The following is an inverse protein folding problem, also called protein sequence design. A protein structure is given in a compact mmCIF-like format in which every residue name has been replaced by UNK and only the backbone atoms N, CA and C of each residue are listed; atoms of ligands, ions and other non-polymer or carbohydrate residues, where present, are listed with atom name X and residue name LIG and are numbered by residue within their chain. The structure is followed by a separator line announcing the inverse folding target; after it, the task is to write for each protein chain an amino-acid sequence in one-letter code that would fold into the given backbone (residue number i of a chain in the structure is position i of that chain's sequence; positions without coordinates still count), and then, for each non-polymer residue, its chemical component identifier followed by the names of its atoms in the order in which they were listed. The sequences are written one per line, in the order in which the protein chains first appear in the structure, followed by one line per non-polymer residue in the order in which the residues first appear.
data_IF_799873188354
#
_entry.id   IF_799873188354
#
_cell.length_a   1.000
_cell.length_b   1.000
_cell.length_c   1.000
_cell.angle_alpha   90.00
_cell.angle_beta   90.00
_cell.angle_gamma   90.00
#
_symmetry.space_group_name_H-M   'P 1'
#
loop_
_entity.id
_entity.type
_entity.pdbx_description
1 polymer ?
#
# COMPACT_ATOMS: atom_id res chain seq x y z
N UNK A 1 14.31 -31.66 15.91
CA UNK A 1 14.58 -29.71 16.10
C UNK A 1 13.53 -28.90 16.33
N UNK A 2 13.24 -29.18 17.78
CA UNK A 2 12.04 -28.18 17.78
C UNK A 2 12.31 -26.68 18.53
N UNK A 3 11.02 -26.14 17.33
CA UNK A 3 11.12 -24.57 17.50
C UNK A 3 10.82 -24.28 18.34
N UNK A 4 10.89 -23.73 19.92
CA UNK A 4 10.77 -22.76 20.52
C UNK A 4 11.12 -21.18 20.22
N UNK A 5 9.94 -20.83 19.41
CA UNK A 5 9.39 -19.54 19.74
C UNK A 5 8.49 -19.04 20.32
N UNK A 6 8.12 -19.16 22.08
CA UNK A 6 7.29 -18.84 22.65
C UNK A 6 7.34 -17.24 22.91
N UNK A 7 6.62 -16.81 22.23
CA UNK A 7 6.29 -14.72 22.43
C UNK A 7 5.27 -14.72 22.92
N UNK A 8 5.07 -14.71 23.93
CA UNK A 8 3.43 -14.54 24.46
C UNK A 8 3.38 -13.05 24.73
N UNK A 9 4.55 -12.10 24.08
CA UNK A 9 4.51 -10.97 23.97
C UNK A 9 4.86 -10.09 22.46
N UNK A 10 4.48 -8.82 22.24
CA UNK A 10 5.46 -8.26 21.45
C UNK A 10 6.72 -8.22 21.39
N UNK A 11 7.83 -8.00 20.32
CA UNK A 11 9.31 -8.09 20.81
C UNK A 11 9.41 -6.85 21.90
N UNK A 12 10.61 -6.56 22.66
CA UNK A 12 11.13 -5.52 23.06
C UNK A 12 12.55 -5.29 22.93
N UNK A 13 12.84 -6.01 22.55
CA UNK A 13 14.53 -5.80 21.76
C UNK A 13 14.74 -6.54 20.31
N UNK A 14 15.53 -5.80 19.84
CA UNK A 14 16.15 -6.08 18.12
C UNK A 14 16.32 -7.49 18.23
N UNK A 15 17.13 -7.99 19.62
CA UNK A 15 17.52 -9.57 19.04
C UNK A 15 16.24 -10.62 19.27
N UNK A 16 14.91 -10.03 19.98
CA UNK A 16 14.12 -10.56 19.74
C UNK A 16 12.99 -10.87 18.51
N UNK A 17 13.34 -9.48 18.12
CA UNK A 17 12.49 -8.92 16.96
C UNK A 17 13.31 -9.86 15.44
N UNK A 18 14.46 -9.97 15.29
CA UNK A 18 15.25 -10.38 14.29
C UNK A 18 15.04 -11.51 14.43
N UNK A 19 14.56 -11.95 12.79
CA UNK A 19 14.20 -13.72 12.40
C UNK A 19 12.82 -14.05 12.93
N UNK A 20 12.10 -13.04 13.96
CA UNK A 20 10.59 -13.31 14.73
C UNK A 20 9.77 -14.02 13.19
N UNK A 21 9.94 -13.18 12.43
CA UNK A 21 8.57 -13.15 11.47
C UNK A 21 9.12 -13.92 10.19
N UNK A 22 8.25 -14.16 9.07
CA UNK A 22 8.50 -14.98 8.04
C UNK A 22 8.04 -14.12 6.66
N UNK A 23 8.59 -14.37 6.10
CA UNK A 23 8.17 -13.85 4.58
C UNK A 23 7.48 -15.02 3.98
N UNK A 24 6.06 -14.77 3.69
CA UNK A 24 5.34 -15.62 2.94
C UNK A 24 4.29 -15.37 1.60
N UNK A 25 4.12 -16.62 0.92
CA UNK A 25 3.43 -15.75 -0.48
C UNK A 25 2.50 -15.22 0.09
N UNK A 26 1.32 -14.68 -1.45
CA UNK A 26 0.36 -13.62 -1.03
C UNK A 26 -0.54 -14.53 -0.31
N UNK A 27 -1.31 -13.92 0.33
CA UNK A 27 -2.31 -14.48 1.51
C UNK A 27 -3.88 -14.56 1.12
N UNK A 28 -3.96 -13.75 -0.19
CA UNK A 28 -5.31 -13.39 -0.45
C UNK A 28 -5.23 -13.29 -2.15
N UNK A 29 -6.65 -13.85 -2.78
CA UNK A 29 -6.69 -13.35 -3.97
C UNK A 29 -6.40 -11.74 -4.67
N UNK A 30 -5.90 -11.82 -5.76
CA UNK A 30 -5.82 -10.23 -6.65
C UNK A 30 -7.54 -9.89 -7.27
N UNK A 31 -8.06 -10.43 -6.51
CA UNK A 31 -9.89 -9.56 -7.14
C UNK A 31 -9.89 -8.03 -6.49
N UNK A 32 -9.62 -7.34 -7.49
CA UNK A 32 -9.65 -5.80 -7.16
C UNK A 32 -10.89 -5.33 -7.49
N UNK A 33 -11.98 -4.10 -6.71
CA UNK A 33 -12.93 -4.05 -6.69
C UNK A 33 -12.91 -2.88 -7.99
N UNK A 34 -14.01 -2.67 -8.94
CA UNK A 34 -14.34 -2.34 -10.17
C UNK A 34 -13.98 -0.44 -9.16
N UNK A 35 -13.51 -0.11 -10.13
CA UNK A 35 -13.40 1.32 -10.63
C UNK A 35 -13.92 2.05 -11.73
N UNK A 36 -15.35 3.23 -11.15
CA UNK A 36 -15.71 3.84 -12.86
C UNK A 36 -15.01 4.84 -13.27
N UNK A 37 -15.35 4.52 -14.64
CA UNK A 37 -14.66 5.33 -15.66
C UNK A 37 -14.56 6.84 -15.59
N UNK A 38 -13.62 7.57 -15.82
CA UNK A 38 -13.80 8.80 -15.62
C UNK A 38 -13.84 9.32 -17.19
N UNK A 39 -14.98 10.08 -17.12
CA UNK A 39 -15.12 10.80 -18.16
C UNK A 39 -14.73 12.03 -18.54
N UNK A 40 -13.17 12.42 -18.52
CA UNK A 40 -12.53 13.21 -18.49
C UNK A 40 -11.94 13.16 -19.91
N UNK A 41 -11.56 14.50 -21.11
CA UNK A 41 -11.44 14.78 -22.19
C UNK A 41 -10.15 14.77 -22.28
N UNK A 42 -9.31 13.61 -23.19
CA UNK A 42 -7.66 13.74 -23.37
C UNK A 42 -7.00 15.04 -24.06
N UNK A 43 -6.46 15.64 -23.86
CA UNK A 43 -5.51 16.84 -24.26
C UNK A 43 -4.46 16.72 -24.98
N UNK A 44 -3.81 15.27 -24.80
CA UNK A 44 -2.25 14.91 -25.85
C UNK A 44 -1.83 13.69 -25.78
N UNK A 45 -0.83 13.42 -25.29
CA UNK A 45 -0.14 12.23 -25.72
C UNK A 45 0.93 11.69 -24.13
N UNK A 46 0.83 13.06 -23.31
CA UNK A 46 1.57 12.92 -21.88
C UNK A 46 0.49 12.09 -21.02
N UNK A 47 1.55 11.15 -19.69
CA UNK A 47 0.39 10.72 -18.84
C UNK A 47 0.84 11.08 -17.33
N UNK A 48 -0.35 11.56 -16.94
CA UNK A 48 -0.38 11.64 -15.25
C UNK A 48 -0.31 10.65 -14.48
N UNK A 49 0.52 10.58 -13.87
CA UNK A 49 0.37 9.48 -12.64
C UNK A 49 0.00 10.67 -10.99
N UNK A 50 -1.23 10.14 -10.84
CA UNK A 50 -1.45 10.69 -9.68
C UNK A 50 -1.19 9.47 -8.41
N UNK A 51 -0.70 9.63 -7.32
CA UNK A 51 -0.13 9.51 -6.13
C UNK A 51 -0.91 9.82 -4.77
N UNK A 52 -2.00 9.09 -4.28
CA UNK A 52 -2.95 9.41 -3.82
C UNK A 52 -2.25 9.40 -1.60
N UNK A 53 -1.07 9.71 -1.57
CA UNK A 53 -0.75 9.36 -0.20
C UNK A 53 0.34 11.02 0.02
N UNK A 54 0.16 10.67 1.25
CA UNK A 54 1.95 11.46 2.03
C UNK A 54 2.86 10.76 2.36
N UNK A 55 2.81 9.75 2.30
CA UNK A 55 4.10 8.80 2.78
C UNK A 55 4.94 8.79 1.77
N UNK A 56 6.04 9.54 1.82
CA UNK A 56 7.45 9.79 0.73
C UNK A 56 7.79 8.09 0.65
N UNK A 57 8.01 7.19 1.32
CA UNK A 57 8.59 6.63 0.82
C UNK A 57 7.45 5.53 -0.25
N UNK A 58 6.27 5.41 -0.13
CA UNK A 58 5.51 4.97 -0.70
C UNK A 58 5.45 6.05 -2.77
N UNK A 59 6.04 7.07 -2.42
CA UNK A 59 6.01 7.86 -3.71
C UNK A 59 7.08 7.50 -4.00
N UNK A 60 8.28 7.86 -2.89
CA UNK A 60 9.70 7.42 -4.15
C UNK A 60 9.65 6.45 -4.48
N UNK A 61 8.78 4.91 -4.39
CA UNK A 61 9.18 3.72 -4.64
C UNK A 61 8.14 3.98 -5.97
N UNK A 62 6.92 4.30 -5.94
CA UNK A 62 6.08 4.67 -7.08
C UNK A 62 6.44 5.39 -8.32
N UNK A 63 7.03 6.23 -7.91
CA UNK A 63 8.28 6.66 -9.05
C UNK A 63 9.26 6.62 -9.70
N UNK A 64 9.53 5.71 -9.32
CA UNK A 64 11.28 4.98 -9.50
C UNK A 64 10.87 4.14 -10.59
N UNK A 65 9.60 2.95 -10.20
CA UNK A 65 9.05 1.96 -10.85
C UNK A 65 8.59 1.98 -11.63
N UNK A 66 7.41 3.06 -11.79
CA UNK A 66 6.78 3.41 -12.86
C UNK A 66 7.49 4.01 -14.04
N UNK A 67 8.56 4.77 -13.71
CA UNK A 67 9.44 5.29 -14.26
C UNK A 67 10.32 4.18 -15.68
N UNK A 68 10.85 3.48 -14.40
CA UNK A 68 11.45 2.48 -15.16
C UNK A 68 10.50 1.40 -16.48
N UNK A 69 8.96 1.35 -15.86
CA UNK A 69 8.49 0.61 -16.84
C UNK A 69 7.46 1.29 -17.59
N UNK A 70 7.93 2.71 -17.95
CA UNK A 70 7.30 3.63 -18.76
C UNK A 70 7.80 2.77 -20.51
N UNK A 71 6.85 3.51 -21.13
CA UNK A 71 6.89 3.59 -22.50
C UNK A 71 7.90 4.38 -22.86
N UNK A 72 8.76 4.24 -24.09
CA UNK A 72 10.01 5.13 -24.64
C UNK A 72 9.24 6.42 -24.63
N UNK A 73 8.16 6.18 -25.66
CA UNK A 73 7.44 7.33 -26.05
C UNK A 73 6.22 8.17 -25.57
N UNK A 74 6.01 7.66 -24.03
CA UNK A 74 5.40 8.24 -23.29
C UNK A 74 6.35 8.87 -22.35
N UNK A 75 5.81 10.33 -21.68
CA UNK A 75 6.23 11.43 -21.08
C UNK A 75 5.06 11.36 -19.67
N UNK A 76 6.24 11.27 -18.47
CA UNK A 76 5.86 11.17 -17.25
C UNK A 76 5.50 11.96 -16.42
N UNK A 77 4.20 13.02 -15.73
CA UNK A 77 4.17 13.69 -14.99
C UNK A 77 3.59 12.96 -13.91
N UNK A 78 4.13 13.62 -12.68
CA UNK A 78 3.56 13.04 -11.35
C UNK A 78 3.35 13.78 -10.38
N UNK A 79 1.91 13.54 -9.88
CA UNK A 79 1.39 14.36 -8.93
C UNK A 79 0.88 13.94 -7.57
N UNK A 80 0.98 14.23 -6.62
CA UNK A 80 0.87 13.88 -5.11
C UNK A 80 -0.60 14.12 -4.70
N UNK A 81 -1.32 13.74 -4.52
CA UNK A 81 -3.01 14.27 -4.03
C UNK A 81 -3.02 13.52 -2.73
N UNK A 82 -2.64 14.09 -1.36
CA UNK A 82 -2.83 13.51 0.12
C UNK A 82 -4.38 13.36 0.05
N UNK A 83 -4.21 11.92 0.72
CA UNK A 83 -5.91 11.33 1.04
C UNK A 83 -5.59 10.91 2.69
N UNK A 84 -6.27 11.66 3.30
CA UNK A 84 -6.37 11.49 4.79
C UNK A 84 -6.94 9.60 4.54
N UNK A 85 -6.70 9.19 5.96
CA UNK A 85 -6.78 7.90 6.18
C UNK A 85 -7.84 7.92 6.83
N UNK A 86 -8.50 8.51 7.24
CA UNK A 86 -10.00 9.10 8.34
C UNK A 86 -9.11 8.35 9.64
N UNK A 87 -8.07 8.62 9.96
CA UNK A 87 -7.61 7.54 11.34
C UNK A 87 -7.05 6.26 11.22
N UNK A 88 -7.53 5.43 10.06
CA UNK A 88 -7.70 4.04 9.75
C UNK A 88 -6.27 3.91 8.94
N UNK A 89 -5.43 3.77 10.17
CA UNK A 89 -3.93 3.69 9.49
C UNK A 89 -3.78 2.52 8.97
N UNK A 90 -4.82 1.10 9.32
CA UNK A 90 -4.02 0.00 9.46
C UNK A 90 -5.59 -1.13 8.81
N UNK A 91 -5.78 -0.95 7.96
CA UNK A 91 -7.22 -2.09 7.34
C UNK A 91 -6.82 -3.31 7.61
N UNK A 92 -7.74 -4.11 7.73
CA UNK A 92 -7.67 -5.84 7.90
C UNK A 92 -8.29 -6.30 6.78
N UNK A 93 -8.23 -7.79 6.16
CA UNK A 93 -8.17 -8.74 4.83
C UNK A 93 -9.45 -7.20 3.59
N UNK A 94 -9.88 -7.63 3.15
CA UNK A 94 -10.86 -7.05 2.13
C UNK A 94 -10.60 -5.52 2.49
N UNK A 95 -10.79 -5.11 3.40
CA UNK A 95 -10.43 -3.67 3.89
C UNK A 95 -9.27 -3.00 3.37
N UNK A 96 -8.25 -3.86 2.94
CA UNK A 96 -7.51 -3.35 2.15
C UNK A 96 -7.38 -2.70 0.65
N UNK A 97 -8.20 -3.15 0.60
CA UNK A 97 -8.65 -3.42 -1.32
C UNK A 97 -9.86 -2.04 -1.62
N UNK A 98 -10.66 -1.77 -0.33
CA UNK A 98 -11.41 -1.03 -0.16
C UNK A 98 -11.02 0.56 0.24
N UNK A 99 -10.20 0.44 1.09
CA UNK A 99 -8.89 1.62 1.42
C UNK A 99 -8.36 1.87 0.16
N UNK A 100 -7.72 1.14 -0.42
CA UNK A 100 -6.76 1.59 -1.88
C UNK A 100 -7.96 2.23 -3.02
N UNK A 101 -9.59 1.67 -2.99
CA UNK A 101 -10.23 1.85 -3.97
C UNK A 101 -10.54 3.62 -3.86
N UNK A 102 -10.72 3.69 -2.18
CA UNK A 102 -11.50 4.85 -1.43
C UNK A 102 -10.54 6.13 -1.68
N UNK A 103 -9.60 5.64 -1.74
CA UNK A 103 -8.18 6.96 -1.72
C UNK A 103 -7.97 7.11 -3.29
N UNK A 104 -8.41 6.36 -4.32
CA UNK A 104 -7.87 6.87 -5.84
C UNK A 104 -9.51 7.77 -5.91
N UNK A 105 -10.73 7.34 -5.83
CA UNK A 105 -12.00 7.78 -5.52
C UNK A 105 -11.98 9.62 -4.93
N UNK A 106 -10.97 9.52 -3.52
CA UNK A 106 -10.97 11.00 -3.15
C UNK A 106 -9.77 11.96 -3.96
N UNK A 107 -8.95 11.22 -4.53
CA UNK A 107 -8.15 12.19 -5.09
C UNK A 107 -8.11 12.28 -6.51
N UNK A 108 -9.20 11.69 -7.21
CA UNK A 108 -10.05 11.79 -8.55
C UNK A 108 -10.71 13.00 -8.14
N UNK A 109 -11.81 12.98 -7.29
CA UNK A 109 -12.40 14.07 -6.84
C UNK A 109 -12.07 15.55 -6.25
N UNK A 110 -10.60 15.06 -5.80
CA UNK A 110 -9.57 16.34 -5.21
C UNK A 110 -9.37 17.04 -6.51
N UNK A 111 -8.32 16.19 -7.58
CA UNK A 111 -8.19 16.54 -9.03
C UNK A 111 -8.70 17.47 -9.44
N UNK A 112 -9.96 17.12 -9.79
CA UNK A 112 -11.32 17.60 -10.48
C UNK A 112 -11.45 18.63 -10.28
N UNK A 113 -11.61 19.29 -8.95
CA UNK A 113 -11.60 20.18 -7.94
C UNK A 113 -10.30 21.32 -8.15
N UNK A 114 -9.56 20.64 -8.29
CA UNK A 114 -8.43 21.70 -8.02
C UNK A 114 -7.08 21.72 -8.54
N UNK A 115 -7.51 20.99 -9.72
CA UNK A 115 -6.65 21.10 -10.83
C UNK A 115 -6.77 21.05 -12.41
N UNK A 116 -8.47 21.91 -12.62
CA UNK A 116 -9.29 21.50 -13.77
C UNK A 116 -8.34 21.57 -14.69
N UNK A 117 -7.38 22.69 -15.47
CA UNK A 117 -7.28 22.68 -16.35
C UNK A 117 -5.52 22.21 -16.84
N UNK A 118 -5.21 21.45 -15.50
CA UNK A 118 -4.07 20.59 -15.47
C UNK A 118 -4.06 19.78 -16.58
N UNK A 119 -4.67 19.23 -17.15
CA UNK A 119 -4.65 17.71 -18.82
C UNK A 119 -3.99 18.81 -19.77
N UNK A 120 -5.05 20.12 -19.82
CA UNK A 120 -4.84 20.96 -20.66
C UNK A 120 -3.48 21.27 -21.17
N UNK A 121 -2.94 22.13 -19.93
CA UNK A 121 -1.67 23.12 -19.46
C UNK A 121 -1.01 21.60 -19.98
N UNK A 122 -1.08 20.61 -19.73
CA UNK A 122 0.41 19.68 -19.29
C UNK A 122 -0.03 18.66 -20.88
N UNK A 123 -0.71 18.47 -21.79
CA UNK A 123 -1.49 17.83 -22.64
C UNK A 123 -1.16 16.44 -22.00
N UNK A 124 -2.28 16.18 -21.34
CA UNK A 124 -2.37 15.02 -21.05
C UNK A 124 -3.40 14.07 -21.59
N UNK A 125 -2.82 13.00 -22.19
CA UNK A 125 -3.43 12.12 -22.45
C UNK A 125 -4.55 10.70 -21.92
N UNK A 126 -3.39 10.67 -20.95
CA UNK A 126 -3.74 9.48 -19.88
C UNK A 126 -3.48 9.96 -18.21
N UNK A 127 -4.33 9.71 -17.80
CA UNK A 127 -4.25 9.66 -16.03
C UNK A 127 -4.52 8.30 -15.51
N UNK A 128 -3.45 8.23 -14.82
CA UNK A 128 -3.20 7.01 -14.01
C UNK A 128 -3.32 6.77 -12.43
N UNK A 129 -3.83 6.66 -11.67
CA UNK A 129 -4.02 6.13 -10.18
C UNK A 129 -3.05 5.08 -9.30
N UNK A 130 -2.02 5.46 -9.20
CA UNK A 130 -1.08 4.29 -8.69
C UNK A 130 -1.13 4.55 -7.06
N UNK A 131 -1.65 3.46 -6.39
CA UNK A 131 -2.18 3.31 -4.78
C UNK A 131 -1.29 2.14 -4.47
N UNK A 132 -0.89 1.91 -2.67
CA UNK A 132 -0.34 1.02 -2.13
C UNK A 132 -0.62 1.36 -1.25
N UNK A 133 -1.56 -0.02 -0.65
CA UNK A 133 -2.31 0.33 0.64
C UNK A 133 -1.77 -1.03 1.61
N UNK A 134 -1.49 -0.81 2.79
CA UNK A 134 -1.21 -2.14 3.45
C UNK A 134 -2.53 -2.64 4.19
N UNK A 135 -2.05 -3.83 4.53
CA UNK A 135 -3.32 -4.15 5.43
C UNK A 135 -2.87 -5.18 6.14
N UNK A 136 -3.99 -5.57 7.27
CA UNK A 136 -3.01 -7.25 7.90
C UNK A 136 -4.37 -8.09 7.33
N UNK A 137 -3.69 -9.68 7.02
CA UNK A 137 -4.80 -10.68 6.56
C UNK A 137 -5.21 -11.23 7.66
N UNK A 138 -5.93 -11.75 8.18
CA UNK A 138 -6.33 -12.22 9.54
C UNK A 138 -7.07 -13.25 8.97
N UNK A 139 -7.90 -13.70 8.04
CA UNK A 139 -8.90 -14.77 7.76
C UNK A 139 -8.00 -15.50 6.71
N UNK A 140 -8.45 -17.37 6.68
CA UNK A 140 -8.02 -17.85 5.77
C UNK A 140 -6.71 -17.69 6.04
N UNK A 141 -5.65 -17.46 6.70
CA UNK A 141 -4.42 -17.73 7.02
C UNK A 141 -4.11 -18.63 8.77
N UNK A 142 -2.89 -18.97 8.77
CA UNK A 142 -2.59 -19.92 9.87
C UNK A 142 -1.92 -18.76 10.52
N UNK A 143 -1.51 -17.99 10.36
CA UNK A 143 -0.75 -17.00 11.28
C UNK A 143 -1.30 -14.82 10.74
N UNK A 144 -1.27 -13.96 11.24
CA UNK A 144 -1.89 -13.10 11.05
C UNK A 144 -0.34 -12.60 9.65
N UNK A 145 -0.73 -11.67 8.74
CA UNK A 145 0.10 -11.39 7.47
C UNK A 145 0.09 -9.41 7.26
N UNK A 146 1.30 -9.51 7.62
CA UNK A 146 1.53 -7.58 7.00
C UNK A 146 1.53 -7.83 5.15
N UNK A 147 0.70 -7.73 4.22
CA UNK A 147 0.83 -7.14 3.03
C UNK A 147 0.29 -6.01 2.51
N UNK A 148 0.88 -5.75 1.04
CA UNK A 148 -0.11 -4.40 0.91
C UNK A 148 -0.66 -4.68 -0.33
N UNK A 149 -1.96 -4.34 -0.79
CA UNK A 149 -2.34 -4.32 -2.19
C UNK A 149 -1.65 -3.23 -2.84
N UNK A 150 -1.40 -3.20 -4.22
CA UNK A 150 -0.81 -2.57 -5.68
C UNK A 150 -2.23 -2.54 -6.08
N UNK A 151 -2.43 -1.06 -6.74
CA UNK A 151 -3.31 -0.73 -7.44
C UNK A 151 -3.05 0.13 -8.74
N UNK A 152 -2.78 0.22 -9.86
CA UNK A 152 -2.43 1.31 -11.22
C UNK A 152 -4.09 1.17 -11.83
N UNK A 153 -4.56 2.09 -11.70
CA UNK A 153 -5.84 2.37 -12.10
C UNK A 153 -5.74 3.84 -13.53
N UNK A 154 -6.39 3.22 -15.14
CA UNK A 154 -6.10 3.52 -15.88
C UNK A 154 -7.98 4.60 -15.88
N UNK A 155 -7.70 5.86 -15.82
CA UNK A 155 -9.26 6.92 -15.72
C UNK A 155 -10.01 7.06 -16.80
N UNK A 156 -9.02 7.18 -17.85
CA UNK A 156 -9.44 7.43 -19.39
C UNK A 156 -9.86 6.14 -20.20
N UNK A 157 -9.75 4.49 -19.13
CA UNK A 157 -9.83 3.59 -20.17
C UNK A 157 -10.71 2.99 -19.39
N UNK A 158 -10.71 3.00 -18.02
CA UNK A 158 -11.52 2.68 -16.72
C UNK A 158 -10.47 0.77 -16.28
N UNK A 159 -9.65 0.78 -16.92
CA UNK A 159 -8.55 -0.78 -17.01
C UNK A 159 -7.45 -1.03 -15.55
N UNK A 160 -7.75 -1.35 -14.62
CA UNK A 160 -7.48 -1.82 -13.25
C UNK A 160 -6.68 -2.51 -13.46
N UNK A 161 -4.87 -2.59 -13.61
CA UNK A 161 -3.95 -3.44 -12.77
C UNK A 161 -3.69 -3.62 -11.52
N UNK A 162 -4.15 -4.61 -10.37
CA UNK A 162 -4.04 -4.92 -9.19
C UNK A 162 -3.31 -6.01 -9.13
N UNK A 163 -2.92 -5.99 -7.77
CA UNK A 163 -2.59 -7.49 -6.70
C UNK A 163 -1.86 -6.88 -5.58
N UNK A 164 -1.67 -8.44 -4.79
CA UNK A 164 -1.14 -8.37 -3.67
C UNK A 164 0.51 -8.79 -3.54
N UNK A 165 0.77 -7.92 -2.36
CA UNK A 165 2.45 -8.45 -2.62
C UNK A 165 2.67 -9.81 -2.18
N UNK A 166 3.75 -9.78 -1.49
CA UNK A 166 4.50 -11.31 -0.77
C UNK A 166 3.85 -10.49 0.26
N UNK A 167 3.51 -11.29 1.58
CA UNK A 167 3.25 -11.14 3.23
C UNK A 167 4.31 -11.66 3.86
N UNK A 168 4.37 -10.83 5.15
CA UNK A 168 5.34 -10.99 6.51
C UNK A 168 4.52 -11.49 7.52
N UNK A 169 4.78 -12.63 8.35
CA UNK A 169 4.20 -13.18 9.21
C UNK A 169 4.07 -11.91 10.33
N UNK A 170 2.84 -11.73 10.95
CA UNK A 170 2.89 -11.15 12.32
C UNK A 170 2.63 -12.42 13.46
N UNK A 171 3.38 -12.08 14.40
CA UNK A 171 3.08 -12.62 15.92
C UNK A 171 1.33 -12.02 16.49
N UNK A 172 0.61 -13.10 16.61
CA UNK A 172 -0.85 -12.56 17.05
C UNK A 172 -0.64 -11.16 17.95
N UNK A 173 -0.03 -11.39 18.80
CA UNK A 173 0.29 -9.84 19.83
C UNK A 173 0.50 -8.63 19.45
N UNK A 174 0.82 -8.79 18.05
CA UNK A 174 0.88 -7.16 17.04
C UNK A 174 -0.51 -7.03 16.98
N UNK A 175 -1.15 -8.14 16.69
CA UNK A 175 -2.57 -7.49 16.21
C UNK A 175 -3.44 -7.23 17.27
N UNK A 176 -3.14 -8.11 18.51
CA UNK A 176 -3.50 -7.70 19.89
C UNK A 176 -3.53 -6.13 20.53
N UNK A 177 -2.38 -5.96 20.13
CA UNK A 177 -1.72 -4.75 20.45
C UNK A 177 -2.55 -3.47 19.60
N UNK A 178 -2.30 -3.39 18.51
CA UNK A 178 -2.83 -2.54 17.53
C UNK A 178 -4.44 -1.73 17.65
N UNK A 179 -5.21 -4.01 18.19
CA UNK A 179 -6.38 -3.56 18.63
C UNK A 179 -6.84 -2.81 19.63
N UNK A 180 -6.06 -2.88 20.89
CA UNK A 180 -5.83 -2.27 22.64
C UNK A 180 -5.68 -0.58 22.03
N UNK A 181 -4.98 -0.54 21.40
CA UNK A 181 -5.15 0.97 20.68
C UNK A 181 -5.55 1.91 20.01
N UNK A 182 -6.85 0.90 19.73
CA UNK A 182 -8.29 1.29 19.61
C UNK A 182 -8.45 1.15 18.39
N UNK A 183 -10.18 0.73 18.01
CA UNK A 183 -10.70 0.58 16.67
C UNK A 183 -11.14 1.74 16.54
N UNK A 184 -11.04 2.49 15.39
CA UNK A 184 -11.50 3.75 14.74
C UNK A 184 -13.30 3.92 14.45
N UNK A 185 -14.29 4.55 15.69
CA UNK A 185 -15.39 4.51 15.37
C UNK A 185 -16.29 3.19 15.75
N UNK A 186 -15.18 2.45 16.05
CA UNK A 186 -15.97 1.01 16.73
C UNK A 186 -15.63 -0.09 15.19
N UNK A 187 -14.98 0.31 14.24
CA UNK A 187 -14.81 -0.24 13.27
C UNK A 187 -13.88 -1.61 13.31
N UNK A 188 -13.75 -2.70 13.68
CA UNK A 188 -13.25 -3.98 14.22
C UNK A 188 -12.71 -4.55 12.85
N UNK A 189 -13.30 -3.67 11.58
CA UNK A 189 -11.82 -4.02 10.57
C UNK A 189 -10.94 -3.51 9.85
N UNK A 190 -11.03 -2.05 11.04
CA UNK A 190 -9.61 -1.71 11.04
C UNK A 190 -8.66 -0.93 11.98
N UNK A 191 -7.45 -0.74 12.47
CA UNK A 191 -7.09 -0.22 14.08
C UNK A 191 -6.30 1.22 13.46
N UNK A 192 -6.02 1.92 13.83
CA UNK A 192 -5.34 3.34 14.29
C UNK A 192 -4.17 2.80 13.88
N UNK A 193 -3.22 1.75 14.52
CA UNK A 193 -1.81 1.49 15.04
C UNK A 193 -1.26 0.74 13.71
N UNK A 194 -0.50 0.79 13.27
CA UNK A 194 0.35 -0.23 12.45
C UNK A 194 1.48 -1.32 13.02
N UNK A 195 2.18 -1.98 12.65
CA UNK A 195 2.91 -3.12 13.20
C UNK A 195 4.46 -2.05 13.37
N UNK A 196 4.62 -1.43 12.36
CA UNK A 196 5.90 -0.30 12.28
C UNK A 196 6.00 0.60 13.74
N UNK A 197 4.76 0.97 13.74
CA UNK A 197 4.31 1.94 15.14
C UNK A 197 4.84 1.38 16.14
N UNK A 198 4.23 0.17 16.60
CA UNK A 198 4.45 -0.45 17.88
C UNK A 198 5.91 -1.08 18.03
N UNK A 199 6.51 -1.45 16.89
CA UNK A 199 7.89 -1.80 17.03
C UNK A 199 8.66 -0.65 17.51
N UNK A 200 8.47 0.49 16.28
CA UNK A 200 9.44 1.82 16.40
C UNK A 200 9.56 2.40 17.49
N UNK A 201 8.08 1.95 18.19
CA UNK A 201 8.04 3.00 20.14
C UNK A 201 9.03 1.72 21.09
N UNK A 202 9.25 0.50 20.53
CA UNK A 202 9.97 -0.36 21.69
C UNK A 202 11.32 -0.35 21.17
N UNK A 203 11.66 -0.58 19.90
CA UNK A 203 13.12 -0.73 19.58
C UNK A 203 13.74 0.05 18.81
N UNK A 204 14.19 1.60 19.15
CA UNK A 204 14.88 2.82 18.56
C UNK A 204 15.49 2.13 17.54
N UNK A 205 16.08 1.23 17.15
CA UNK A 205 17.24 1.11 15.95
C UNK A 205 15.86 0.49 14.92
N UNK A 206 14.82 0.27 14.90
CA UNK A 206 13.86 0.03 13.96
C UNK A 206 13.24 0.97 12.98
N UNK A 207 13.22 0.71 11.51
CA UNK A 207 12.82 2.05 10.90
C UNK A 207 10.98 1.86 10.97
N UNK A 208 10.20 3.05 11.34
CA UNK A 208 8.62 2.29 11.26
C UNK A 208 8.17 1.66 9.92
N UNK A 209 8.82 2.41 8.69
CA UNK A 209 8.64 2.04 7.40
C UNK A 209 8.97 0.95 6.92
N UNK A 210 10.00 0.45 7.38
CA UNK A 210 10.38 -0.28 6.52
C UNK A 210 10.96 -2.13 7.89
N UNK A 211 10.30 -2.06 8.80
CA UNK A 211 10.33 -2.99 10.04
C UNK A 211 10.61 -4.58 9.69
N UNK A 212 10.06 -4.70 7.96
CA UNK A 212 9.75 -6.11 7.21
C UNK A 212 11.90 -6.43 7.52
N UNK A 213 12.48 -5.57 7.40
CA UNK A 213 14.26 -6.03 6.90
C UNK A 213 14.81 -6.37 8.22
N UNK A 214 14.41 -5.90 9.47
CA UNK A 214 14.95 -6.55 11.01
C UNK A 214 14.75 -8.14 10.97
N UNK A 215 13.34 -8.13 10.78
CA UNK A 215 11.61 -9.01 11.07
C UNK A 215 12.38 -10.30 10.17
N UNK A 216 12.33 -10.39 9.12
CA UNK A 216 12.28 -11.33 8.34
C UNK A 216 13.55 -11.44 6.89
N UNK A 217 14.78 -10.03 7.54
CA UNK A 217 15.40 -10.47 6.31
C UNK A 217 15.55 -9.64 4.91
N UNK A 218 13.88 -9.27 4.80
CA UNK A 218 13.57 -8.24 3.39
C UNK A 218 12.85 -7.01 3.87
N UNK A 219 13.88 -6.30 2.95
CA UNK A 219 12.80 -4.96 3.14
C UNK A 219 11.56 -4.71 2.35
N UNK A 220 10.83 -4.31 3.29
CA UNK A 220 9.46 -3.85 2.41
C UNK A 220 8.94 -3.35 0.97
N UNK A 221 10.52 -2.39 1.12
CA UNK A 221 10.58 -1.71 -0.63
C UNK A 221 11.25 -2.88 -1.71
N UNK A 222 11.31 -3.83 -1.24
CA UNK A 222 11.73 -4.80 -2.30
C UNK A 222 10.49 -5.99 -2.24
N UNK A 223 9.89 -6.20 -1.13
CA UNK A 223 8.74 -7.08 -1.31
C UNK A 223 7.63 -6.18 -2.60
N UNK A 224 6.85 -5.21 -2.28
CA UNK A 224 6.34 -4.21 -2.55
C UNK A 224 6.89 -3.98 -4.03
N UNK A 225 8.14 -3.38 -4.11
CA UNK A 225 8.54 -3.29 -5.44
C UNK A 225 8.96 -4.37 -6.65
N UNK A 226 8.93 -6.22 -6.23
CA UNK A 226 8.59 -6.82 -7.07
C UNK A 226 7.32 -7.23 -7.35
N UNK A 227 6.46 -6.59 -6.58
CA UNK A 227 5.15 -7.05 -7.42
C UNK A 227 5.09 -6.15 -8.27
N UNK A 228 5.53 -4.88 -7.93
CA UNK A 228 5.10 -3.68 -8.69
C UNK A 228 5.90 -3.75 -10.25
N UNK A 229 6.49 -4.32 -10.47
CA UNK A 229 7.79 -4.60 -11.77
C UNK A 229 7.07 -6.26 -12.48
N UNK A 230 6.34 -6.81 -11.70
CA UNK A 230 5.72 -7.77 -12.02
C UNK A 230 4.12 -7.34 -13.02
N UNK A 231 3.62 -6.04 -12.63
CA UNK A 231 2.36 -5.87 -13.00
C UNK A 231 2.38 -5.38 -14.54
N UNK A 232 1.37 -5.98 -15.51
CA UNK A 232 1.37 -5.01 -16.62
C UNK A 232 0.41 -3.76 -16.56
N UNK A 233 1.48 -2.16 -16.78
CA UNK A 233 0.42 -1.13 -16.26
C UNK A 233 -0.19 -1.06 -17.44
N UNK A 234 -1.15 -0.06 -17.19
CA UNK A 234 -2.51 0.33 -18.43
C UNK A 234 -1.93 1.44 -18.55
N UNK A 235 -0.62 1.57 -19.36
CA UNK A 235 -0.35 3.07 -19.88
C UNK A 235 -1.01 3.53 -21.10
#
# INVERSE_FOLDING_TARGET
MSYHSSFESVPKTIDEFRGSEKLVERPCDEIFPDIELQSWTPHGHGCLVIIPTENEDKVKLLRAKLQQKKPSDIALHFLCIPTSDDGYSQPFDEQGKTCAKKRIWKASNAFMRDHSSYLEDNRIGTVLFAVIESFFQLGNVERPVDAAVIAVYNAMTGQTEAGVSKGVTLHPAFVEEARSRGFVYGDQERCSTTVGEIVAERIESVKKADWHEPACGTSRYTIVGERIEAMNIPW
#
